data_IF_879170786135
#
_entry.id   IF_879170786135
#
_cell.length_a   1.000
_cell.length_b   1.000
_cell.length_c   1.000
_cell.angle_alpha   90.00
_cell.angle_beta   90.00
_cell.angle_gamma   90.00
#
_symmetry.space_group_name_H-M   'P 1'
#
loop_
_entity.id
_entity.type
_entity.pdbx_description
1 polymer ?
#
# COMPACT_ATOMS: atom_id res chain seq x y z
N UNK A 1 -10.20 -14.86 13.59
CA UNK A 1 -11.52 -14.30 13.14
C UNK A 1 -11.20 -15.56 11.60
N UNK A 2 -10.15 -15.59 10.96
CA UNK A 2 -9.89 -16.41 9.29
C UNK A 2 -8.89 -17.59 9.40
N UNK A 3 -8.55 -17.64 10.82
CA UNK A 3 -7.24 -18.54 10.69
C UNK A 3 -6.04 -18.31 10.03
N UNK A 4 -5.82 -17.56 10.02
CA UNK A 4 -4.87 -16.96 8.72
C UNK A 4 -3.37 -16.42 9.95
N UNK A 5 -2.75 -17.23 10.07
CA UNK A 5 -1.37 -16.88 10.49
C UNK A 5 -0.79 -15.82 9.97
N UNK A 6 -0.60 -14.45 10.67
CA UNK A 6 0.40 -13.48 9.90
C UNK A 6 0.90 -12.76 11.45
N UNK A 7 2.42 -13.21 11.05
CA UNK A 7 3.76 -12.48 11.67
C UNK A 7 3.91 -10.53 11.46
N UNK A 8 4.44 -10.29 13.15
CA UNK A 8 4.77 -9.50 12.92
C UNK A 8 5.80 -9.66 11.95
N UNK A 9 6.82 -10.28 12.01
CA UNK A 9 7.91 -10.10 10.80
C UNK A 9 7.68 -10.47 9.21
N UNK A 10 6.55 -10.75 9.23
CA UNK A 10 6.15 -10.66 7.58
C UNK A 10 5.65 -8.82 7.60
N UNK A 11 5.22 -8.13 8.33
CA UNK A 11 5.02 -6.88 8.06
C UNK A 11 6.29 -5.97 8.15
N UNK A 12 7.46 -6.43 8.62
CA UNK A 12 8.09 -5.51 8.77
C UNK A 12 9.34 -6.12 7.31
N UNK A 13 9.12 -7.12 7.13
CA UNK A 13 9.60 -7.16 6.03
C UNK A 13 8.77 -7.12 4.43
N UNK A 14 7.40 -6.73 4.27
CA UNK A 14 6.76 -6.07 3.22
C UNK A 14 6.90 -4.91 3.53
N UNK A 15 6.90 -3.91 4.61
CA UNK A 15 7.23 -2.55 4.80
C UNK A 15 8.89 -2.16 3.99
N UNK A 16 9.76 -2.82 4.44
CA UNK A 16 10.82 -3.00 3.35
C UNK A 16 10.98 -2.68 2.19
N UNK A 17 10.32 -3.55 1.46
CA UNK A 17 9.97 -4.03 0.01
C UNK A 17 8.92 -2.76 -0.35
N UNK A 18 8.22 -2.53 -0.01
CA UNK A 18 6.52 -2.11 -0.42
C UNK A 18 7.25 -0.40 -0.05
N UNK A 19 6.89 0.45 -1.69
CA UNK A 19 7.42 2.01 -1.32
C UNK A 19 5.62 2.56 -0.94
N UNK A 20 6.07 3.67 0.16
CA UNK A 20 4.39 4.64 0.09
C UNK A 20 4.38 5.61 -1.06
N UNK A 21 3.39 5.22 -1.70
CA UNK A 21 3.57 6.18 -3.18
C UNK A 21 2.02 7.67 -2.77
N UNK A 22 1.51 7.18 -1.77
CA UNK A 22 0.27 8.39 -1.64
C UNK A 22 0.87 9.53 -0.63
N UNK A 23 0.67 10.96 -1.74
CA UNK A 23 1.14 11.90 -0.92
C UNK A 23 -0.70 12.57 -0.13
N UNK A 24 -1.06 12.05 0.98
CA UNK A 24 -2.29 12.52 1.39
C UNK A 24 -1.54 12.60 3.19
N UNK A 25 -2.28 13.37 3.53
CA UNK A 25 -1.92 13.73 5.10
C UNK A 25 -2.07 12.56 6.02
N UNK A 26 -1.05 12.10 6.66
CA UNK A 26 -0.15 13.00 7.73
C UNK A 26 1.03 13.26 6.59
N UNK A 27 1.08 11.92 5.48
CA UNK A 27 2.20 11.37 4.26
C UNK A 27 2.68 12.51 3.91
N UNK A 28 1.77 13.50 3.43
CA UNK A 28 2.12 14.64 2.17
C UNK A 28 1.05 15.96 2.52
N UNK A 29 1.08 16.61 1.27
CA UNK A 29 0.21 17.85 1.42
C UNK A 29 -1.98 17.79 0.94
N UNK A 30 -1.73 16.59 0.17
CA UNK A 30 -3.16 16.62 -0.21
C UNK A 30 -3.96 15.47 0.66
N UNK A 31 -5.28 16.20 0.29
CA UNK A 31 -6.31 15.46 1.39
C UNK A 31 -6.88 14.00 0.41
N UNK A 32 -7.91 13.49 0.92
CA UNK A 32 -8.41 11.96 0.87
C UNK A 32 -9.51 12.39 -0.55
N UNK A 33 -10.01 13.55 -0.70
CA UNK A 33 -10.88 14.13 -1.72
C UNK A 33 -9.98 13.76 -3.23
N UNK A 34 -8.71 14.61 -2.97
CA UNK A 34 -7.36 14.71 -3.91
C UNK A 34 -7.31 13.26 -4.45
N UNK A 35 -7.27 12.54 -3.66
CA UNK A 35 -6.37 10.71 -4.03
C UNK A 35 -7.82 10.40 -4.73
N UNK A 36 -9.02 10.71 -4.51
CA UNK A 36 -9.76 9.64 -5.48
C UNK A 36 -10.04 10.46 -6.73
N UNK A 37 -9.96 12.30 -6.50
CA UNK A 37 -9.63 12.31 -7.53
C UNK A 37 -8.63 12.09 -8.67
N UNK A 38 -7.62 12.24 -8.07
CA UNK A 38 -6.04 11.26 -8.31
C UNK A 38 -6.41 10.36 -8.94
N UNK A 39 -7.42 9.47 -9.33
CA UNK A 39 -8.28 7.91 -9.32
C UNK A 39 -8.16 7.07 -8.41
N UNK A 40 -8.12 7.05 -6.88
CA UNK A 40 -8.35 6.58 -5.79
C UNK A 40 -7.40 5.43 -6.10
N UNK A 41 -7.99 4.20 -4.69
CA UNK A 41 -7.46 2.58 -4.68
C UNK A 41 -7.00 2.25 -5.62
N UNK A 42 -8.25 2.05 -7.08
CA UNK A 42 -7.65 1.24 -8.24
C UNK A 42 -6.61 1.80 -8.63
N UNK A 43 -6.66 3.12 -9.09
CA UNK A 43 -5.42 3.86 -9.63
C UNK A 43 -3.68 3.47 -8.79
N UNK A 44 -4.19 3.29 -7.63
CA UNK A 44 -2.58 3.08 -6.64
C UNK A 44 -2.43 1.78 -6.59
N UNK A 45 -3.37 0.92 -6.88
CA UNK A 45 -3.24 -0.73 -6.70
C UNK A 45 -2.76 -0.95 -8.02
N UNK A 46 -3.55 -0.49 -9.28
CA UNK A 46 -3.20 -0.75 -10.53
C UNK A 46 -1.26 -0.27 -10.55
N UNK A 47 -0.77 0.56 -9.86
CA UNK A 47 0.87 1.54 -9.96
C UNK A 47 1.58 -0.06 -9.29
N UNK A 48 0.58 -0.27 -7.92
CA UNK A 48 1.31 -1.60 -7.53
C UNK A 48 1.01 -3.07 -7.65
N UNK A 49 0.57 -3.02 -8.71
CA UNK A 49 0.21 -4.40 -9.29
C UNK A 49 1.82 -5.37 -9.68
N UNK A 50 2.93 -5.06 -9.44
CA UNK A 50 3.84 -5.74 -9.20
C UNK A 50 4.39 -6.53 -8.02
N UNK A 51 3.70 -6.30 -6.60
CA UNK A 51 3.55 -6.57 -4.94
C UNK A 51 2.45 -6.93 -4.91
N UNK A 52 1.46 -7.21 -5.75
CA UNK A 52 0.06 -7.96 -5.45
C UNK A 52 -0.01 -9.44 -6.35
N UNK A 53 -0.83 -10.28 -5.86
CA UNK A 53 -1.58 -11.53 -6.64
C UNK A 53 -2.56 -11.00 -7.31
N UNK A 54 -2.72 -10.73 -8.32
CA UNK A 54 -3.99 -10.49 -9.20
C UNK A 54 -5.10 -11.43 -9.29
N UNK A 55 -4.67 -12.72 -9.28
CA UNK A 55 -5.51 -13.63 -9.24
C UNK A 55 -6.42 -13.38 -8.22
N UNK A 56 -6.00 -13.27 -6.99
CA UNK A 56 -6.76 -12.81 -5.45
C UNK A 56 -8.38 -12.64 -6.25
N UNK A 57 -9.38 -13.62 -5.39
CA UNK A 57 -10.86 -13.05 -5.63
C UNK A 57 -11.26 -11.72 -4.60
N UNK A 58 -12.32 -11.09 -5.05
CA UNK A 58 -12.90 -9.77 -4.90
C UNK A 58 -14.43 -10.39 -4.55
N UNK A 59 -14.99 -9.78 -3.75
CA UNK A 59 -16.34 -9.57 -3.41
C UNK A 59 -17.38 -9.71 -4.48
N UNK A 60 -16.77 -8.73 -5.35
CA UNK A 60 -17.72 -8.38 -6.41
C UNK A 60 -17.62 -9.96 -7.81
N UNK A 61 -16.91 -11.25 -7.06
CA UNK A 61 -16.79 -12.33 -7.72
C UNK A 61 -15.69 -12.17 -8.92
N UNK A 62 -15.24 -11.28 -9.06
CA UNK A 62 -13.80 -10.94 -10.29
C UNK A 62 -12.69 -10.74 -9.38
N UNK A 63 -11.82 -11.22 -10.50
CA UNK A 63 -9.97 -10.92 -10.08
C UNK A 63 -9.53 -9.59 -9.67
N UNK A 64 -9.13 -9.61 -8.60
CA UNK A 64 -8.12 -8.45 -8.72
C UNK A 64 -7.99 -7.49 -9.40
N UNK A 65 -6.98 -8.31 -10.11
CA UNK A 65 -6.29 -7.90 -11.65
C UNK A 65 -7.46 -7.22 -12.86
N UNK A 66 -8.72 -8.12 -12.60
CA UNK A 66 -10.09 -7.72 -13.24
C UNK A 66 -10.73 -6.44 -12.91
N UNK A 67 -10.57 -6.16 -11.40
CA UNK A 67 -11.41 -4.77 -10.50
C UNK A 67 -10.55 -3.70 -11.14
N UNK A 68 -9.06 -3.71 -11.48
CA UNK A 68 -8.16 -2.71 -11.79
C UNK A 68 -7.98 -2.38 -13.41
N UNK A 69 -8.45 -2.98 -14.16
CA UNK A 69 -8.62 -2.78 -15.55
C UNK A 69 -8.64 -1.46 -15.83
N UNK A 70 -8.35 -0.85 -16.49
CA UNK A 70 -8.39 0.40 -17.08
C UNK A 70 -7.76 1.75 -15.66
N UNK A 71 -7.87 1.28 -14.57
CA UNK A 71 -7.55 2.29 -13.61
C UNK A 71 -6.15 3.04 -13.90
N UNK A 72 -6.31 4.22 -14.11
CA UNK A 72 -5.28 4.93 -14.38
C UNK A 72 -5.07 6.41 -13.56
N UNK A 73 -4.04 6.66 -12.94
CA UNK A 73 -3.75 7.68 -12.18
C UNK A 73 -3.48 8.76 -13.05
N UNK A 74 -4.43 9.50 -12.16
CA UNK A 74 -4.67 10.96 -13.10
C UNK A 74 -3.94 12.03 -12.25
N UNK A 75 -3.57 12.36 -11.29
CA UNK A 75 -2.28 12.69 -10.63
C UNK A 75 -1.33 12.60 -9.94
N UNK A 76 -0.18 12.66 -10.78
CA UNK A 76 1.31 11.75 -10.19
C UNK A 76 1.69 13.05 -8.88
N UNK A 77 1.12 14.02 -8.89
CA UNK A 77 1.65 14.91 -7.44
C UNK A 77 1.40 14.09 -6.07
N UNK A 78 0.43 13.54 -6.28
CA UNK A 78 -0.80 12.59 -5.42
C UNK A 78 -0.69 11.02 -4.93
N UNK A 79 -0.68 10.44 -6.51
CA UNK A 79 -0.38 9.02 -6.41
C UNK A 79 0.89 9.06 -6.96
N UNK A 80 2.10 8.90 -6.41
CA UNK A 80 3.69 8.98 -7.21
C UNK A 80 4.24 7.30 -8.41
N UNK A 81 5.12 7.63 -8.86
CA UNK A 81 5.60 6.10 -9.17
C UNK A 81 6.57 5.05 -8.17
N UNK A 82 6.04 3.80 -9.07
CA UNK A 82 6.70 3.08 -8.32
C UNK A 82 8.41 3.20 -8.57
N UNK A 83 8.55 3.76 -9.58
CA UNK A 83 9.90 4.47 -9.80
C UNK A 83 10.40 5.58 -9.06
N UNK A 84 9.63 6.68 -8.90
CA UNK A 84 9.73 7.78 -8.09
C UNK A 84 8.89 7.68 -7.27
N UNK A 85 8.79 6.55 -5.97
CA UNK A 85 8.01 6.80 -4.80
C UNK A 85 8.23 7.80 -3.77
N UNK A 86 7.08 8.57 -3.10
CA UNK A 86 7.35 9.33 -1.87
C UNK A 86 8.39 8.68 -1.21
N UNK A 87 8.12 7.76 -0.29
CA UNK A 87 9.03 7.10 0.35
C UNK A 87 9.54 5.18 0.12
N UNK A 88 10.66 5.46 -0.51
CA UNK A 88 11.17 4.23 -0.69
C UNK A 88 11.25 2.79 0.39
N UNK A 89 11.06 3.26 1.31
CA UNK A 89 10.16 1.85 2.35
C UNK A 89 8.96 2.78 2.73
N UNK A 90 8.04 1.76 3.59
CA UNK A 90 6.55 1.84 3.86
C UNK A 90 6.67 2.09 5.29
N UNK A 91 5.35 3.63 5.50
CA UNK A 91 5.28 4.08 6.89
C UNK A 91 5.40 3.11 8.03
N UNK A 92 5.38 1.86 8.24
CA UNK A 92 5.37 0.68 9.40
C UNK A 92 6.58 0.53 9.40
N UNK A 93 7.03 -0.08 11.09
CA UNK A 93 8.87 -0.18 11.38
C UNK A 93 8.37 -0.84 12.56
N UNK A 94 8.65 -2.02 12.34
CA UNK A 94 8.62 -3.17 13.77
C UNK A 94 9.84 -2.80 13.91
N UNK A 95 9.87 -2.14 15.65
CA UNK A 95 10.73 -2.44 16.48
C UNK A 95 11.28 -3.55 17.85
N UNK A 96 12.03 -4.20 17.61
CA UNK A 96 12.53 -5.04 18.86
C UNK A 96 13.76 -5.04 19.67
N UNK A 97 13.39 -5.14 21.01
CA UNK A 97 14.98 -5.30 21.64
C UNK A 97 14.30 -5.31 23.20
N UNK A 98 15.23 -5.23 23.95
CA UNK A 98 14.85 -5.31 25.81
C UNK A 98 13.70 -4.43 26.39
N UNK A 99 13.42 -3.88 25.56
CA UNK A 99 11.99 -2.89 25.85
C UNK A 99 10.85 -3.07 25.29
N UNK A 100 11.00 -3.87 23.83
CA UNK A 100 9.71 -4.51 23.23
C UNK A 100 10.22 -6.00 22.89
N UNK A 101 10.29 -6.72 23.80
CA UNK A 101 10.71 -7.98 23.34
C UNK A 101 9.70 -9.21 22.43
N UNK A 102 8.20 -8.46 22.49
CA UNK A 102 7.42 -8.99 20.97
C UNK A 102 7.12 -7.48 20.37
N UNK A 103 7.86 -7.00 20.07
CA UNK A 103 7.85 -5.99 19.23
C UNK A 103 6.50 -4.97 19.70
N UNK A 104 6.88 -3.42 18.82
CA UNK A 104 6.30 -2.29 18.48
C UNK A 104 6.45 -2.27 17.24
N UNK A 105 5.19 -2.16 16.72
CA UNK A 105 4.87 -0.57 15.25
C UNK A 105 5.17 0.82 15.63
N UNK A 106 5.73 1.57 15.12
CA UNK A 106 5.59 2.89 14.66
C UNK A 106 5.04 2.70 13.07
#
# INVERSE_FOLDING_TARGET
ELDIDIDLELFDSLSREIPCLVSVVPNGGHSIIDFYEAGGVPALVAEMRRYLDLSCMTVDGVSLGECIEGAEVKNREVITSVAHPLYKEGGLVVLKGNLAPDGAGI
#
